data_IF_226935267660
#
_entry.id   IF_226935267660
#
_cell.length_a   1.000
_cell.length_b   1.000
_cell.length_c   1.000
_cell.angle_alpha   90.00
_cell.angle_beta   90.00
_cell.angle_gamma   90.00
#
_symmetry.space_group_name_H-M   'P 1'
#
loop_
_entity.id
_entity.type
_entity.pdbx_description
1 polymer ?
#
# COMPACT_ATOMS: atom_id res chain seq x y z
N UNK A 1 32.99 20.24 0.28
CA UNK A 1 31.68 19.60 1.65
C UNK A 1 31.58 18.16 1.58
N UNK A 2 32.14 17.55 2.67
CA UNK A 2 31.97 16.03 2.95
C UNK A 2 30.75 15.86 2.29
N UNK A 3 30.78 14.89 1.32
CA UNK A 3 29.30 14.28 0.75
C UNK A 3 28.23 13.59 2.32
N UNK A 4 27.39 13.59 2.39
CA UNK A 4 26.39 12.54 3.44
C UNK A 4 26.72 11.32 2.40
N UNK A 5 26.45 10.64 3.16
CA UNK A 5 27.25 8.73 2.74
C UNK A 5 26.09 8.21 3.14
N UNK A 6 25.46 7.65 2.87
CA UNK A 6 24.37 6.92 2.87
C UNK A 6 24.01 5.52 2.39
N UNK A 7 23.67 4.53 2.91
CA UNK A 7 23.52 3.14 2.47
C UNK A 7 22.79 2.33 2.22
N UNK A 8 21.96 1.42 1.55
CA UNK A 8 20.89 0.99 1.60
C UNK A 8 21.57 -0.42 1.83
N UNK A 9 20.18 -0.99 2.42
CA UNK A 9 20.29 -2.48 3.05
C UNK A 9 18.62 -2.94 2.88
N UNK A 10 18.75 -4.00 3.25
CA UNK A 10 17.52 -5.09 2.78
C UNK A 10 16.88 -4.13 3.91
N UNK A 11 15.58 -4.66 3.91
CA UNK A 11 14.59 -4.71 5.14
C UNK A 11 14.72 -5.68 5.62
N UNK A 12 14.50 -5.28 7.32
CA UNK A 12 14.33 -6.29 7.92
C UNK A 12 13.43 -5.85 8.89
N UNK A 13 12.38 -6.30 9.65
CA UNK A 13 11.67 -5.81 10.52
C UNK A 13 12.27 -5.29 12.42
N UNK A 14 12.40 -4.31 12.51
CA UNK A 14 12.66 -4.13 14.09
C UNK A 14 12.65 -2.90 14.19
N UNK A 15 12.88 -2.33 15.69
CA UNK A 15 12.16 -1.44 16.01
C UNK A 15 12.78 -0.47 15.86
N UNK A 16 14.04 0.17 15.51
CA UNK A 16 14.86 1.68 14.71
C UNK A 16 14.08 1.56 13.23
N UNK A 17 13.67 0.22 12.77
CA UNK A 17 13.03 0.45 11.41
C UNK A 17 11.43 1.17 11.46
N UNK A 18 10.79 0.41 12.79
CA UNK A 18 9.22 1.34 13.30
C UNK A 18 9.12 2.64 13.41
N UNK A 19 10.25 2.96 14.22
CA UNK A 19 10.35 4.46 14.56
C UNK A 19 10.85 5.15 13.57
N UNK A 20 11.81 4.83 12.69
CA UNK A 20 12.24 5.62 11.37
C UNK A 20 10.87 5.85 10.68
N UNK A 21 9.81 4.80 10.64
CA UNK A 21 8.91 5.18 9.85
C UNK A 21 8.06 5.78 10.49
N UNK A 22 7.28 5.85 11.43
CA UNK A 22 6.67 6.34 12.50
C UNK A 22 7.11 8.31 11.99
N UNK A 23 8.56 8.06 12.81
CA UNK A 23 9.35 9.84 12.17
C UNK A 23 9.06 10.31 10.80
N UNK A 24 9.48 9.04 9.98
CA UNK A 24 9.42 9.54 8.54
C UNK A 24 7.54 10.23 7.95
N UNK A 25 7.20 9.62 8.76
CA UNK A 25 5.37 10.07 8.90
C UNK A 25 4.93 11.18 9.59
N UNK A 26 5.69 11.18 10.54
CA UNK A 26 5.44 12.29 11.60
C UNK A 26 4.51 13.66 11.04
N UNK A 27 4.81 14.47 9.67
CA UNK A 27 4.19 15.39 9.65
C UNK A 27 3.58 15.28 7.82
N UNK A 28 3.21 13.33 7.85
CA UNK A 28 2.39 13.66 6.51
C UNK A 28 0.91 14.16 6.76
N UNK A 29 0.61 14.79 5.45
CA UNK A 29 -0.56 15.49 5.07
C UNK A 29 -1.96 14.93 5.54
N UNK A 30 -1.95 13.32 5.66
CA UNK A 30 -2.57 12.31 6.22
C UNK A 30 -2.32 12.00 7.62
N UNK A 31 -2.65 12.41 8.87
CA UNK A 31 -1.80 12.03 10.34
C UNK A 31 -2.14 10.27 10.23
N UNK A 32 -1.20 9.69 10.20
CA UNK A 32 -1.26 8.02 10.39
C UNK A 32 -1.24 8.31 11.91
N UNK A 33 -2.05 6.68 12.85
CA UNK A 33 -1.81 6.46 13.73
C UNK A 33 -0.64 6.00 14.02
N UNK A 34 0.02 6.47 15.44
CA UNK A 34 1.31 5.94 15.89
C UNK A 34 1.32 4.27 16.17
N UNK A 35 2.50 3.66 15.39
CA UNK A 35 2.02 2.30 14.97
C UNK A 35 3.36 1.37 15.74
N UNK A 36 2.47 0.60 16.76
CA UNK A 36 3.45 -0.32 17.54
C UNK A 36 3.58 -1.49 16.70
N UNK A 37 4.22 -2.18 16.91
CA UNK A 37 5.23 -3.16 16.59
C UNK A 37 4.01 -3.74 15.76
N UNK A 38 2.88 -4.64 16.76
CA UNK A 38 1.85 -5.37 15.91
C UNK A 38 0.82 -5.03 15.23
N UNK A 39 0.88 -3.49 15.09
CA UNK A 39 -0.23 -2.91 13.97
C UNK A 39 0.52 -2.32 12.80
N UNK A 40 1.90 -2.15 12.81
CA UNK A 40 2.89 -2.45 11.95
C UNK A 40 2.89 -3.61 10.96
N UNK A 41 3.19 -4.35 11.69
CA UNK A 41 3.23 -5.87 11.08
C UNK A 41 1.67 -6.03 10.14
N UNK A 42 0.76 -5.72 11.42
CA UNK A 42 -0.68 -6.03 10.10
C UNK A 42 -0.32 -5.12 9.37
N UNK A 43 -1.03 -3.91 9.47
CA UNK A 43 -1.50 -3.03 8.11
C UNK A 43 0.00 -3.24 6.97
N UNK A 44 1.23 -2.93 7.81
CA UNK A 44 2.58 -2.50 6.95
C UNK A 44 3.10 -3.49 6.14
N UNK A 45 2.60 -4.74 6.58
CA UNK A 45 3.25 -6.18 6.20
C UNK A 45 2.22 -6.97 5.67
N UNK A 46 0.78 -7.51 6.51
CA UNK A 46 -0.13 -8.28 5.87
C UNK A 46 -0.81 -7.82 4.96
N UNK A 47 -1.64 -6.86 5.34
CA UNK A 47 -2.63 -6.32 4.63
C UNK A 47 -1.97 -5.45 3.29
N UNK A 48 -0.41 -5.19 3.08
CA UNK A 48 -0.45 -4.63 2.16
C UNK A 48 0.96 -5.64 1.35
N UNK A 49 0.50 -6.86 1.54
CA UNK A 49 1.26 -7.74 1.34
C UNK A 49 2.87 -7.97 0.85
N UNK A 50 3.11 -7.31 1.73
CA UNK A 50 4.77 -6.48 1.64
C UNK A 50 6.01 -7.82 2.10
N UNK A 51 6.75 -7.95 0.67
CA UNK A 51 7.97 -8.44 0.70
C UNK A 51 8.76 -7.97 0.74
N UNK A 52 9.52 -8.66 1.96
CA UNK A 52 10.76 -8.08 2.40
C UNK A 52 11.85 -8.32 1.41
N UNK A 53 12.04 -9.13 0.60
CA UNK A 53 12.76 -9.01 -0.36
C UNK A 53 13.02 -7.96 -1.34
N UNK A 54 11.61 -7.49 -1.47
CA UNK A 54 11.37 -6.14 -2.44
C UNK A 54 11.80 -4.72 -1.94
N UNK A 55 11.68 -5.00 -0.25
CA UNK A 55 11.76 -3.32 0.51
C UNK A 55 12.97 -3.54 0.90
N UNK A 56 13.51 -1.94 0.97
CA UNK A 56 15.16 -1.35 1.79
C UNK A 56 15.04 -0.05 2.82
N UNK A 57 16.09 -0.68 3.12
CA UNK A 57 15.81 0.24 4.69
C UNK A 57 17.23 1.32 3.64
N UNK A 58 17.14 3.11 4.26
CA UNK A 58 18.32 4.12 3.79
C UNK A 58 18.95 3.96 5.15
N UNK A 59 20.24 4.09 5.25
CA UNK A 59 20.86 4.27 7.00
C UNK A 59 22.37 5.04 6.50
N UNK A 60 21.91 6.05 7.25
CA UNK A 60 23.11 7.37 7.82
C UNK A 60 23.94 6.89 9.04
N UNK A 61 25.39 6.93 9.19
CA UNK A 61 25.92 6.47 10.32
C UNK A 61 24.89 5.40 11.44
N UNK A 62 24.50 4.43 10.87
CA UNK A 62 24.22 3.58 11.91
C UNK A 62 22.46 3.68 12.09
N UNK A 63 22.17 4.93 12.10
CA UNK A 63 20.77 5.28 11.37
C UNK A 63 20.03 4.70 10.90
N UNK A 64 18.61 4.54 10.99
CA UNK A 64 17.84 4.22 9.69
C UNK A 64 17.36 5.81 9.46
N UNK A 65 17.47 6.28 8.11
CA UNK A 65 16.74 7.79 7.70
C UNK A 65 16.22 7.61 6.66
N UNK A 66 15.77 6.58 6.67
CA UNK A 66 14.33 6.03 5.50
C UNK A 66 13.99 4.68 5.52
N UNK A 67 12.74 4.53 5.10
CA UNK A 67 12.11 3.22 4.99
C UNK A 67 11.59 3.05 3.13
N UNK A 68 11.95 2.03 2.39
CA UNK A 68 10.92 1.90 1.45
C UNK A 68 10.53 0.48 1.73
N UNK A 69 9.28 0.32 1.85
CA UNK A 69 8.22 -0.70 1.69
C UNK A 69 7.18 -1.69 0.47
N UNK A 70 7.72 -2.36 0.16
CA UNK A 70 7.35 -2.91 -1.63
C UNK A 70 6.82 -4.22 -1.50
N UNK A 71 6.06 -4.53 -2.55
CA UNK A 71 5.24 -5.81 -2.98
C UNK A 71 5.60 -6.01 -4.06
N UNK A 72 5.25 -7.48 -4.72
CA UNK A 72 5.10 -7.61 -6.54
C UNK A 72 4.07 -8.96 -6.42
N UNK A 73 3.38 -8.51 -7.43
CA UNK A 73 3.47 -10.20 -8.18
C UNK A 73 3.93 -10.02 -9.86
N UNK A 74 3.41 -11.02 -10.94
CA UNK A 74 3.95 -11.38 -12.36
C UNK A 74 4.16 -10.39 -12.54
N UNK A 75 3.41 -9.42 -12.78
CA UNK A 75 3.37 -7.84 -13.69
C UNK A 75 4.03 -6.68 -13.40
N UNK A 76 3.52 -6.33 -12.11
CA UNK A 76 3.53 -4.91 -10.99
C UNK A 76 4.78 -5.38 -9.88
N UNK A 77 5.46 -4.11 -9.89
CA UNK A 77 6.01 -4.30 -8.29
C UNK A 77 5.87 -2.67 -7.60
N UNK A 78 4.87 -3.12 -6.67
CA UNK A 78 4.04 -2.17 -5.81
C UNK A 78 5.31 -1.60 -4.99
N UNK A 79 5.31 -0.04 -4.89
CA UNK A 79 5.82 0.65 -3.87
C UNK A 79 4.59 1.10 -3.16
N UNK A 80 4.91 0.33 -2.06
CA UNK A 80 3.47 0.36 -0.72
C UNK A 80 3.68 1.75 0.89
N UNK A 81 5.03 2.04 0.31
CA UNK A 81 5.30 3.14 1.38
C UNK A 81 6.85 3.38 1.23
N UNK A 82 6.62 4.92 0.88
CA UNK A 82 8.34 5.46 1.09
C UNK A 82 8.31 6.38 1.79
N UNK A 83 9.25 6.75 3.18
CA UNK A 83 9.16 7.79 4.24
C UNK A 83 11.06 8.08 4.37
N UNK A 84 11.23 8.84 4.55
CA UNK A 84 12.29 9.59 4.76
C UNK A 84 12.36 10.61 6.09
N UNK A 85 13.33 10.31 7.10
CA UNK A 85 13.11 11.55 8.94
C UNK A 85 13.52 12.94 7.91
N UNK A 86 12.37 14.06 9.09
CA UNK A 86 12.32 14.93 8.07
C UNK A 86 13.98 15.63 8.16
N UNK A 87 15.05 15.35 8.70
CA UNK A 87 16.26 15.94 8.39
C UNK A 87 17.22 15.46 7.31
N UNK A 88 16.45 14.44 7.01
CA UNK A 88 17.53 13.87 5.47
C UNK A 88 16.75 13.85 4.35
N UNK A 89 15.25 14.95 4.46
CA UNK A 89 14.84 14.95 3.00
C UNK A 89 15.37 16.01 2.26
N UNK A 90 15.63 15.61 1.06
CA UNK A 90 16.19 16.71 0.18
C UNK A 90 17.49 16.60 -0.20
N UNK A 91 17.96 15.17 0.99
CA UNK A 91 19.33 14.95 1.20
C UNK A 91 19.91 13.63 -0.30
N UNK A 92 18.46 13.38 -0.50
CA UNK A 92 18.96 12.22 -1.69
C UNK A 92 18.49 10.56 -1.26
N UNK A 93 17.82 10.67 0.41
CA UNK A 93 17.53 9.01 0.67
C UNK A 93 16.62 8.34 0.36
N UNK A 94 15.71 9.18 -0.50
CA UNK A 94 14.72 8.58 -1.25
C UNK A 94 14.71 8.29 -2.55
N UNK A 95 16.10 9.32 -3.02
CA UNK A 95 16.43 8.81 -4.62
C UNK A 95 16.94 7.32 -4.24
N UNK A 96 17.78 7.05 -3.38
CA UNK A 96 18.46 6.03 -3.48
C UNK A 96 17.19 4.46 -2.77
N UNK A 97 16.23 5.01 -2.54
CA UNK A 97 15.91 3.85 -1.84
C UNK A 97 14.95 3.62 -3.42
N UNK A 98 14.38 4.33 -4.00
CA UNK A 98 13.68 4.27 -5.32
C UNK A 98 14.71 3.30 -6.25
N UNK A 99 15.46 4.30 -6.47
CA UNK A 99 16.63 3.37 -7.34
C UNK A 99 16.93 1.96 -6.90
N UNK A 100 16.87 1.21 -5.70
CA UNK A 100 17.21 0.11 -5.66
C UNK A 100 16.09 -0.26 -5.42
N UNK A 101 14.41 0.13 -5.47
CA UNK A 101 13.08 -0.66 -5.78
C UNK A 101 13.31 -0.58 -7.65
N UNK A 102 14.29 -0.16 -8.24
CA UNK A 102 13.69 0.09 -9.65
C UNK A 102 14.94 -1.40 -9.99
N UNK A 103 16.21 -1.66 -9.14
CA UNK A 103 17.12 -3.04 -9.48
C UNK A 103 16.00 -3.83 -8.90
N UNK A 104 15.22 -3.67 -7.69
CA UNK A 104 14.63 -4.91 -7.50
C UNK A 104 13.16 -5.46 -8.30
N UNK A 105 12.87 -4.29 -9.06
CA UNK A 105 11.29 -4.42 -9.86
C UNK A 105 11.78 -5.39 -11.05
N UNK A 106 13.35 -5.76 -11.38
CA UNK A 106 13.66 -6.80 -12.68
C UNK A 106 12.82 -6.41 -13.67
N UNK A 107 12.90 -5.34 -13.81
CA UNK A 107 12.06 -4.67 -15.69
C UNK A 107 10.58 -4.85 -15.41
N UNK A 108 9.90 -5.43 -13.98
CA UNK A 108 8.57 -5.45 -13.85
C UNK A 108 7.85 -3.58 -14.02
N UNK A 109 6.77 -3.42 -14.14
CA UNK A 109 5.90 -1.83 -14.12
C UNK A 109 6.31 -1.57 -12.81
N UNK A 110 6.64 -0.76 -12.51
CA UNK A 110 6.50 -0.01 -11.21
C UNK A 110 5.23 0.79 -10.56
N UNK A 111 4.17 0.75 -9.85
CA UNK A 111 3.50 1.30 -9.58
C UNK A 111 3.26 1.62 -8.27
N UNK A 112 2.78 2.54 -7.82
CA UNK A 112 2.67 3.26 -6.76
C UNK A 112 1.16 4.42 -6.32
N UNK A 113 0.49 4.28 -5.18
CA UNK A 113 -0.49 5.31 -4.60
C UNK A 113 0.31 6.51 -3.57
N UNK A 114 -0.53 7.64 -4.46
CA UNK A 114 -0.16 8.42 -3.44
C UNK A 114 -1.05 9.85 -3.23
N UNK A 115 -1.66 10.35 -2.09
CA UNK A 115 -2.48 11.67 -1.46
C UNK A 115 -2.57 12.36 -2.51
N UNK A 116 -3.51 12.80 -3.18
CA UNK A 116 -3.46 14.03 -4.27
C UNK A 116 -2.93 15.58 -3.76
N UNK A 117 -2.94 15.93 -2.53
CA UNK A 117 -2.86 16.74 -1.56
C UNK A 117 -0.91 17.28 -1.79
N UNK A 118 -0.28 15.61 -1.77
CA UNK A 118 1.13 15.05 -1.20
C UNK A 118 1.48 15.87 -2.47
N UNK A 119 1.80 17.12 -3.23
CA UNK A 119 2.32 17.18 -3.82
C UNK A 119 4.02 17.91 -4.02
N UNK A 120 4.42 17.54 -2.93
CA UNK A 120 5.91 17.11 -2.63
C UNK A 120 6.08 16.18 -3.27
N UNK A 121 5.45 14.65 -2.99
CA UNK A 121 5.50 13.61 -3.12
C UNK A 121 5.48 13.47 -5.06
N UNK A 122 4.02 13.85 -5.28
CA UNK A 122 3.97 13.69 -6.53
C UNK A 122 5.25 14.08 -7.47
N UNK A 123 5.37 15.66 -7.11
CA UNK A 123 6.54 16.34 -8.15
C UNK A 123 8.03 15.24 -7.58
N UNK A 124 8.42 14.90 -6.95
CA UNK A 124 9.50 13.98 -6.31
C UNK A 124 9.39 12.86 -7.79
N UNK A 125 8.04 12.03 -7.50
CA UNK A 125 7.85 10.70 -8.95
C UNK A 125 8.12 11.41 -10.26
N UNK A 126 7.11 12.12 -10.21
CA UNK A 126 7.45 12.99 -12.11
C UNK A 126 8.72 13.28 -12.09
N UNK A 127 9.49 13.51 -11.22
CA UNK A 127 10.98 13.50 -11.90
C UNK A 127 11.72 12.41 -11.92
N UNK A 128 11.31 11.57 -11.39
CA UNK A 128 11.96 10.47 -11.45
C UNK A 128 10.81 9.15 -12.45
N UNK A 129 10.16 9.92 -13.31
CA UNK A 129 9.29 9.58 -14.77
C UNK A 129 8.07 8.80 -14.77
N UNK A 130 7.54 8.82 -12.91
CA UNK A 130 6.66 8.31 -13.00
C UNK A 130 5.29 9.50 -13.74
N UNK A 131 3.82 8.57 -14.19
CA UNK A 131 3.01 9.52 -14.29
C UNK A 131 1.86 9.04 -13.91
N UNK A 132 0.97 9.94 -13.81
CA UNK A 132 -0.32 9.92 -13.14
C UNK A 132 -1.84 8.64 -14.05
N UNK A 133 -1.65 7.41 -13.26
CA UNK A 133 -2.88 6.53 -14.22
C UNK A 133 -4.19 6.76 -14.05
N UNK A 134 -4.22 7.47 -12.89
CA UNK A 134 -5.53 7.29 -12.67
C UNK A 134 -6.23 7.80 -10.90
N UNK A 135 -7.60 7.96 -10.38
CA UNK A 135 -8.10 8.36 -9.09
C UNK A 135 -8.44 7.10 -8.82
N UNK A 136 -8.09 6.57 -7.03
CA UNK A 136 -8.75 6.23 -6.44
C UNK A 136 -9.56 6.67 -5.61
N UNK A 137 -10.68 6.21 -5.18
CA UNK A 137 -11.30 6.88 -4.52
C UNK A 137 -11.61 6.46 -2.82
N UNK A 138 -11.50 6.92 -1.80
CA UNK A 138 -11.33 6.50 -0.06
C UNK A 138 -12.68 7.07 0.12
N UNK A 139 -13.57 6.41 1.01
CA UNK A 139 -14.94 6.81 1.40
C UNK A 139 -15.20 6.06 3.29
N UNK A 140 -15.09 6.96 3.88
CA UNK A 140 -15.05 6.66 5.31
C UNK A 140 -16.56 7.48 5.51
N UNK A 141 -17.15 6.55 5.90
CA UNK A 141 -18.60 7.14 6.65
C UNK A 141 -19.46 6.37 7.93
N UNK A 142 -20.53 7.10 7.97
CA UNK A 142 -21.51 6.11 8.85
C UNK A 142 -22.63 5.76 7.94
N UNK A 143 -23.24 4.72 7.58
CA UNK A 143 -24.70 4.23 7.39
C UNK A 143 -25.85 4.63 8.07
N UNK A 144 -26.85 5.94 7.57
CA UNK A 144 -27.65 6.30 8.32
C UNK A 144 -28.93 5.79 7.73
N UNK A 145 -29.18 5.54 6.43
CA UNK A 145 -30.21 5.46 5.94
C UNK A 145 -30.20 4.38 5.07
N UNK A 146 -30.35 3.11 4.87
CA UNK A 146 -30.81 1.55 4.46
C UNK A 146 -31.86 1.48 3.95
N UNK A 147 -31.70 1.37 2.72
CA UNK A 147 -33.34 0.85 1.93
C UNK A 147 -32.94 -0.63 1.59
N UNK A 148 -34.40 -1.52 2.04
CA UNK A 148 -34.00 -2.44 1.71
C UNK A 148 -34.66 -2.85 0.43
N UNK A 149 -34.00 -3.25 -0.51
CA UNK A 149 -34.64 -4.17 -1.70
C UNK A 149 -35.34 -5.61 -1.78
N UNK A 150 -36.72 -6.08 -2.15
CA UNK A 150 -37.04 -6.83 -2.53
C UNK A 150 -37.00 -7.72 -3.62
N UNK A 151 -36.80 -9.05 -3.37
CA UNK A 151 -36.38 -10.02 -4.95
C UNK A 151 -34.96 -10.10 -4.62
N UNK A 152 -34.04 -9.83 -3.70
CA UNK A 152 -32.89 -10.27 -3.67
C UNK A 152 -32.21 -11.28 -2.65
N UNK A 153 -31.40 -11.93 -2.81
CA UNK A 153 -30.84 -12.97 -1.79
C UNK A 153 -29.21 -12.93 -1.66
N UNK A 154 -28.86 -13.16 -0.27
CA UNK A 154 -27.64 -12.55 0.35
C UNK A 154 -27.08 -14.02 1.00
N UNK A 155 -25.81 -13.90 0.83
CA UNK A 155 -25.14 -15.34 0.92
C UNK A 155 -23.98 -14.90 1.23
N UNK A 156 -22.68 -15.63 2.06
CA UNK A 156 -21.82 -15.56 1.62
C UNK A 156 -20.96 -16.39 0.63
N UNK A 157 -20.16 -16.20 -0.08
CA UNK A 157 -18.94 -16.39 -0.90
C UNK A 157 -18.47 -17.13 -0.68
N UNK A 158 -18.33 -18.59 -1.53
CA UNK A 158 -16.90 -19.53 -1.45
C UNK A 158 -15.67 -18.54 -1.98
N UNK A 159 -14.75 -19.06 -1.67
CA UNK A 159 -13.28 -18.21 -2.50
C UNK A 159 -13.03 -18.50 -4.01
N UNK A 160 -13.37 -19.59 -4.81
CA UNK A 160 -13.38 -19.35 -6.12
C UNK A 160 -14.55 -18.45 -6.92
N UNK A 161 -15.74 -18.27 -5.66
CA UNK A 161 -17.00 -17.33 -6.56
C UNK A 161 -16.23 -15.61 -6.34
N UNK A 162 -15.46 -15.66 -5.32
CA UNK A 162 -14.70 -14.28 -4.93
C UNK A 162 -13.81 -14.16 -6.18
N UNK A 163 -12.84 -15.19 -6.52
CA UNK A 163 -12.48 -15.10 -7.96
C UNK A 163 -12.98 -14.35 -8.99
N UNK A 164 -14.14 -15.09 -9.61
CA UNK A 164 -14.89 -14.71 -10.64
C UNK A 164 -15.74 -13.61 -10.26
N UNK A 165 -15.57 -13.26 -8.91
CA UNK A 165 -16.50 -11.61 -8.80
C UNK A 165 -15.35 -10.51 -9.33
N UNK A 166 -14.14 -11.09 -9.02
CA UNK A 166 -13.00 -10.04 -9.67
C UNK A 166 -13.20 -9.64 -11.37
N UNK A 167 -13.71 -10.17 -11.96
CA UNK A 167 -14.29 -10.49 -13.57
C UNK A 167 -15.38 -8.88 -13.83
N UNK A 168 -15.92 -8.84 -12.31
CA UNK A 168 -17.04 -7.75 -12.08
C UNK A 168 -16.50 -6.29 -11.61
N UNK A 169 -15.30 -6.44 -11.72
CA UNK A 169 -14.56 -4.94 -10.98
C UNK A 169 -14.02 -4.21 -11.99
N UNK A 170 -14.97 -3.02 -12.31
CA UNK A 170 -14.66 -2.16 -13.40
C UNK A 170 -14.16 -0.74 -12.77
N UNK A 171 -13.86 -0.66 -11.78
CA UNK A 171 -13.48 0.44 -10.93
C UNK A 171 -11.38 -0.18 -10.95
N UNK A 172 -11.22 0.96 -9.97
CA UNK A 172 -9.79 0.59 -10.04
C UNK A 172 -9.78 0.94 -8.30
N UNK A 173 -9.46 -0.71 -8.21
CA UNK A 173 -8.83 -0.69 -6.24
C UNK A 173 -7.97 -0.44 -6.09
N UNK A 174 -7.03 -0.11 -5.33
CA UNK A 174 -6.06 0.16 -4.20
C UNK A 174 -5.29 -1.21 -3.96
N UNK A 175 -4.19 -0.80 -3.78
CA UNK A 175 -3.39 -2.74 -4.11
C UNK A 175 -3.79 -3.35 -2.68
N UNK A 176 -4.33 -2.52 -1.92
CA UNK A 176 -4.44 -3.22 -0.40
C UNK A 176 -5.94 -4.24 -0.68
N UNK A 177 -6.87 -3.96 -1.80
CA UNK A 177 -7.92 -4.38 -1.97
C UNK A 177 -7.75 -5.21 -3.29
N UNK A 178 -6.55 -5.82 -3.49
CA UNK A 178 -6.65 -7.19 -4.65
C UNK A 178 -6.68 -8.32 -3.59
N UNK A 179 -7.10 -9.68 -4.26
CA UNK A 179 -7.48 -10.40 -3.69
C UNK A 179 -6.06 -11.02 -2.87
N UNK A 180 -5.03 -10.64 -3.88
CA UNK A 180 -3.48 -11.25 -3.20
C UNK A 180 -3.20 -10.58 -1.91
N UNK A 181 -3.61 -9.43 -1.29
CA UNK A 181 -3.38 -8.87 -0.26
C UNK A 181 -4.60 -9.06 0.27
N UNK A 182 -5.77 -9.32 0.58
CA UNK A 182 -7.57 -10.22 1.09
C UNK A 182 -6.65 -11.60 1.41
N UNK A 183 -6.78 -12.20 0.56
CA UNK A 183 -6.19 -13.52 1.20
C UNK A 183 -4.58 -13.51 2.07
N UNK A 184 -4.23 -12.60 2.48
CA UNK A 184 -3.35 -12.81 3.37
C UNK A 184 -3.43 -12.41 4.83
N UNK A 185 -5.04 -12.27 4.78
CA UNK A 185 -5.68 -11.69 6.14
C UNK A 185 -7.35 -12.41 6.09
N UNK A 186 -7.88 -12.60 6.93
CA UNK A 186 -9.54 -13.35 7.73
C UNK A 186 -10.35 -12.16 6.73
N UNK A 187 -11.20 -12.60 5.87
CA UNK A 187 -12.12 -12.11 5.28
C UNK A 187 -13.49 -13.16 5.14
N UNK A 188 -14.58 -11.85 5.32
CA UNK A 188 -15.79 -12.53 4.58
C UNK A 188 -16.09 -11.89 3.40
N UNK A 189 -16.35 -12.40 2.68
CA UNK A 189 -17.20 -12.61 0.93
C UNK A 189 -18.70 -12.46 1.19
N UNK A 190 -19.59 -11.75 0.49
CA UNK A 190 -21.20 -11.61 0.40
C UNK A 190 -21.48 -11.03 -0.94
N UNK A 191 -22.11 -11.75 -1.32
CA UNK A 191 -23.06 -11.79 -2.77
C UNK A 191 -24.34 -11.57 -2.32
N UNK A 192 -24.62 -10.46 -3.42
CA UNK A 192 -25.94 -10.44 -3.33
C UNK A 192 -26.83 -11.15 -4.87
N UNK A 193 -27.75 -11.46 -5.07
CA UNK A 193 -28.18 -12.16 -5.79
C UNK A 193 -29.46 -11.67 -6.34
N UNK A 194 -30.40 -11.71 -7.73
CA UNK A 194 -31.54 -11.32 -8.32
C UNK A 194 -31.46 -12.51 -9.62
N UNK A 195 -33.17 -13.46 -9.28
CA UNK A 195 -32.83 -14.83 -10.15
C UNK A 195 -31.71 -15.43 -10.02
N UNK A 196 -31.10 -16.00 -8.72
CA UNK A 196 -30.05 -16.50 -8.98
C UNK A 196 -28.29 -16.22 -9.34
N UNK A 197 -28.79 -14.98 -10.24
CA UNK A 197 -27.65 -14.25 -10.42
C UNK A 197 -26.83 -12.96 -9.94
N UNK A 198 -25.79 -12.90 -9.76
CA UNK A 198 -24.91 -12.35 -8.93
C UNK A 198 -24.96 -10.54 -9.49
N UNK A 199 -25.83 -9.83 -8.66
CA UNK A 199 -26.04 -7.77 -8.59
C UNK A 199 -24.86 -7.80 -8.28
N UNK A 200 -24.50 -8.14 -7.40
CA UNK A 200 -23.04 -7.46 -6.68
C UNK A 200 -22.35 -8.05 -5.27
N UNK A 201 -21.40 -7.74 -4.92
CA UNK A 201 -20.78 -8.40 -3.75
C UNK A 201 -19.98 -7.43 -3.36
N UNK A 202 -19.66 -7.68 -1.96
CA UNK A 202 -18.46 -6.62 -0.99
C UNK A 202 -17.45 -8.30 -0.14
N UNK A 203 -16.55 -7.61 0.25
CA UNK A 203 -15.72 -7.91 0.91
C UNK A 203 -14.87 -7.06 1.77
N UNK A 204 -14.91 -7.85 3.00
CA UNK A 204 -14.56 -6.89 4.36
C UNK A 204 -13.67 -8.27 4.87
N UNK A 205 -12.74 -6.86 6.15
CA UNK A 205 -11.95 -7.74 7.45
C UNK A 205 -12.80 -7.31 8.55
N UNK A 206 -12.98 -8.12 9.47
CA UNK A 206 -13.47 -7.86 10.56
C UNK A 206 -12.38 -6.45 11.64
#
# INVERSE_FOLDING_TARGET
MRGIYMEIKQFEINDKVIDAFNYGFSDYVVPLPYMNRGVFINRMIISNCTKYSCSSICIHDGQVVGVLLASENENIFMVNALCVIPEFRGKGAAKLLMNDAVKKSKRKKIVLEVIRENYRAINFYKNMGFEITGNIAYINGRIEHIRKSKDISIRDLSINEIFECQNLIDIPVNWQNRIQCIMTQDFIGKGCFINDEIAGFIIYTD
#
